data_IF_234744468306
#
_entry.id   IF_234744468306
#
_cell.length_a   1.000
_cell.length_b   1.000
_cell.length_c   1.000
_cell.angle_alpha   90.00
_cell.angle_beta   90.00
_cell.angle_gamma   90.00
#
_symmetry.space_group_name_H-M   'P 1'
#
loop_
_entity.id
_entity.type
_entity.pdbx_description
1 polymer ?
#
# COMPACT_ATOMS: atom_id res chain seq x y z
N UNK A 1 -3.98 2.37 -7.65
CA UNK A 1 -3.58 3.26 -7.51
C UNK A 1 -3.73 3.88 -5.84
N UNK A 2 -5.25 4.05 -5.69
CA UNK A 2 -5.47 4.43 -4.31
C UNK A 2 -4.79 3.90 -3.24
N UNK A 3 -4.50 2.51 -2.89
CA UNK A 3 -3.95 1.65 -2.07
C UNK A 3 -2.33 2.26 -1.78
N UNK A 4 -1.50 2.67 -2.90
CA UNK A 4 -0.86 3.16 -3.12
C UNK A 4 -0.37 4.68 -2.46
N UNK A 5 -1.51 5.49 -2.51
CA UNK A 5 -2.00 7.13 -2.66
C UNK A 5 -2.45 7.05 -0.80
N UNK A 6 -2.80 5.89 -0.41
CA UNK A 6 -2.83 6.04 1.13
C UNK A 6 -2.18 5.93 1.81
N UNK A 7 -1.00 4.77 1.28
CA UNK A 7 0.03 4.54 2.13
C UNK A 7 0.89 5.78 2.49
N UNK A 8 1.15 6.31 0.84
CA UNK A 8 1.90 7.31 1.08
C UNK A 8 1.40 9.04 1.85
N UNK A 9 -0.10 8.56 1.88
CA UNK A 9 -0.78 9.75 2.80
C UNK A 9 -0.44 9.11 4.70
N UNK A 10 -0.77 8.02 4.95
CA UNK A 10 -0.39 7.53 6.35
C UNK A 10 1.02 7.82 6.38
N UNK A 11 2.02 8.01 5.62
CA UNK A 11 3.34 8.05 5.88
C UNK A 11 3.67 9.72 6.05
N UNK A 12 3.21 10.36 5.36
CA UNK A 12 3.18 12.11 5.24
C UNK A 12 3.03 12.63 6.62
N UNK A 13 1.39 12.04 7.36
CA UNK A 13 0.87 12.23 8.45
C UNK A 13 1.06 11.59 9.59
N UNK A 14 2.29 10.58 9.61
CA UNK A 14 2.59 9.90 10.61
C UNK A 14 2.97 10.25 12.14
N UNK A 15 3.60 11.56 11.44
CA UNK A 15 4.20 12.55 12.82
C UNK A 15 3.36 13.27 13.80
N UNK A 16 1.82 13.45 13.25
CA UNK A 16 0.41 14.23 13.22
C UNK A 16 -0.12 13.53 13.88
N UNK A 17 -0.31 12.63 13.72
CA UNK A 17 -1.26 10.90 14.09
C UNK A 17 -0.36 10.20 15.40
N UNK A 18 1.11 10.70 15.21
CA UNK A 18 1.32 9.92 16.02
C UNK A 18 1.56 8.22 15.57
N UNK A 19 1.37 7.90 14.62
CA UNK A 19 1.56 6.68 13.42
C UNK A 19 3.49 6.43 13.60
N UNK A 20 3.62 5.16 13.39
CA UNK A 20 5.31 4.61 13.15
C UNK A 20 5.31 4.49 10.76
N UNK A 21 5.85 5.20 10.57
CA UNK A 21 6.18 5.37 9.27
C UNK A 21 6.55 4.07 8.92
N UNK A 22 7.73 3.30 9.60
CA UNK A 22 8.30 2.09 9.36
C UNK A 22 7.23 0.66 9.54
N UNK A 23 6.28 0.64 10.28
CA UNK A 23 5.48 -0.20 10.46
C UNK A 23 4.46 -0.08 10.27
N UNK A 24 4.13 -0.41 8.98
CA UNK A 24 2.86 -0.40 8.29
C UNK A 24 2.72 -1.76 7.77
N UNK A 25 1.49 -2.36 8.18
CA UNK A 25 1.20 -3.53 7.40
C UNK A 25 -0.16 -3.33 6.32
N UNK A 26 -0.67 -3.91 5.43
CA UNK A 26 -1.52 -3.85 4.84
C UNK A 26 -2.16 -5.56 5.15
N UNK A 27 -3.53 -5.59 5.00
CA UNK A 27 -4.86 -6.86 5.28
C UNK A 27 -5.64 -6.98 4.16
N UNK A 28 -6.93 -7.95 3.58
CA UNK A 28 -7.97 -7.63 3.09
C UNK A 28 -7.97 -8.87 2.98
N UNK A 29 -9.85 -9.27 2.26
CA UNK A 29 -10.08 -10.50 2.07
C UNK A 29 -10.48 -10.72 0.87
N UNK A 30 -10.48 -11.26 -0.06
CA UNK A 30 -10.45 -11.54 -1.05
C UNK A 30 -10.16 -10.33 -2.58
N UNK A 31 -11.21 -9.64 -2.86
CA UNK A 31 -10.73 -8.57 -3.54
C UNK A 31 -9.66 -7.69 -3.03
N UNK A 32 -9.88 -7.43 -1.80
CA UNK A 32 -8.73 -6.88 -0.64
C UNK A 32 -7.58 -7.26 -0.74
N UNK A 33 -7.69 -8.42 -0.60
CA UNK A 33 -6.59 -9.80 -0.31
C UNK A 33 -5.51 -9.34 -1.76
N UNK A 34 -6.19 -9.51 -2.96
CA UNK A 34 -5.69 -9.01 -4.36
C UNK A 34 -4.92 -7.78 -4.06
N UNK A 35 -5.59 -6.85 -3.68
CA UNK A 35 -5.01 -5.13 -3.25
C UNK A 35 -4.03 -5.25 -2.58
N UNK A 36 -4.41 -6.17 -1.28
CA UNK A 36 -3.13 -5.84 -0.46
C UNK A 36 -1.91 -6.65 -0.68
N UNK A 37 -1.51 -8.14 -1.59
CA UNK A 37 -0.71 -8.80 -2.38
C UNK A 37 0.35 -8.01 -3.38
N UNK A 38 -0.95 -6.83 -4.68
CA UNK A 38 -0.50 -6.68 -5.19
C UNK A 38 0.31 -4.80 -4.87
N UNK A 39 -0.22 -4.63 -3.58
CA UNK A 39 0.55 -2.67 -3.26
C UNK A 39 1.71 -3.66 -2.39
N UNK A 40 1.91 -4.96 -1.54
CA UNK A 40 2.90 -5.14 -0.51
C UNK A 40 3.93 -5.79 -1.67
N UNK A 41 3.64 -6.22 -2.82
CA UNK A 41 5.20 -7.00 -3.52
C UNK A 41 5.19 -5.70 -4.61
N UNK A 42 4.49 -4.54 -5.07
CA UNK A 42 5.15 -3.88 -6.22
C UNK A 42 5.29 -2.32 -5.36
N UNK A 43 5.41 -2.22 -4.21
CA UNK A 43 5.98 -1.08 -3.50
C UNK A 43 7.00 0.03 -4.22
N UNK A 44 6.59 1.24 -4.61
CA UNK A 44 7.69 1.81 -5.13
C UNK A 44 7.77 1.79 -6.66
N UNK A 45 7.00 0.69 -7.29
CA UNK A 45 6.93 0.33 -8.74
C UNK A 45 6.11 1.79 -9.46
N UNK A 46 6.55 2.41 -10.05
CA UNK A 46 6.03 3.58 -10.86
C UNK A 46 4.32 3.40 -11.80
N UNK A 47 5.04 2.04 -12.78
CA UNK A 47 4.15 1.58 -13.77
C UNK A 47 2.85 1.13 -13.05
N UNK A 48 2.94 1.02 -11.37
CA UNK A 48 1.87 0.58 -10.36
C UNK A 48 1.20 1.29 -9.56
N UNK A 49 1.51 2.65 -10.09
CA UNK A 49 1.00 4.00 -9.10
C UNK A 49 1.02 4.93 -9.78
N UNK A 50 0.10 5.79 -8.95
CA UNK A 50 -0.20 6.99 -9.67
C UNK A 50 0.39 7.99 -9.02
N UNK A 51 1.52 8.38 -9.13
CA UNK A 51 2.21 9.55 -7.88
C UNK A 51 1.52 11.36 -8.08
N UNK A 52 0.51 11.78 -9.16
CA UNK A 52 -0.38 12.63 -9.12
C UNK A 52 -1.36 12.08 -8.19
N UNK A 53 -1.65 11.48 -6.68
CA UNK A 53 -2.55 11.69 -6.10
C UNK A 53 -1.93 11.72 -4.71
N UNK A 54 -0.79 12.84 -4.76
CA UNK A 54 -0.46 13.11 -3.80
C UNK A 54 1.03 12.66 -2.56
N UNK A 55 1.93 13.21 -2.18
CA UNK A 55 2.62 12.53 -1.17
C UNK A 55 3.83 12.13 -1.79
N UNK A 56 3.90 12.42 -3.23
CA UNK A 56 4.86 11.86 -4.11
C UNK A 56 6.02 11.64 -3.82
N UNK A 57 6.65 11.95 -2.90
CA UNK A 57 8.00 11.98 -2.32
C UNK A 57 7.99 11.22 -0.93
N UNK A 58 6.45 10.36 -0.37
CA UNK A 58 6.66 9.17 -0.16
C UNK A 58 6.93 7.95 -0.14
N UNK A 59 7.06 6.78 0.07
CA UNK A 59 7.54 5.88 -0.46
C UNK A 59 5.92 4.96 -0.21
N UNK A 60 5.79 4.31 -0.86
CA UNK A 60 4.52 3.05 -0.83
C UNK A 60 4.86 1.87 -0.85
N UNK A 61 5.85 1.55 -0.40
CA UNK A 61 6.26 0.38 0.57
C UNK A 61 5.80 -0.11 1.63
N UNK A 62 5.29 -1.15 2.28
CA UNK A 62 4.65 -1.61 3.69
C UNK A 62 6.07 -2.74 4.12
N UNK A 63 5.84 -3.22 5.80
CA UNK A 63 6.51 -3.79 6.36
C UNK A 63 6.12 -5.12 5.95
N UNK A 64 4.61 -5.03 6.02
CA UNK A 64 4.05 -7.18 5.74
C UNK A 64 2.78 -6.74 4.86
N UNK A 65 1.96 -7.67 4.04
CA UNK A 65 0.92 -7.97 3.99
C UNK A 65 0.01 -9.15 3.98
N UNK A 66 -1.10 -9.45 4.54
CA UNK A 66 -1.78 -10.19 4.83
C UNK A 66 -2.87 -10.19 3.82
N UNK A 67 -2.52 -11.31 2.70
CA UNK A 67 -3.60 -11.98 2.06
C UNK A 67 -4.43 -12.65 2.43
N UNK A 68 -5.59 -12.51 2.82
CA UNK A 68 -6.91 -13.63 2.74
C UNK A 68 -7.80 -13.69 1.94
N UNK A 69 -7.47 -15.23 1.17
CA UNK A 69 -8.07 -15.51 0.08
C UNK A 69 -7.89 -14.70 -1.13
N UNK A 70 -7.48 -13.77 -1.26
CA UNK A 70 -7.35 -12.99 -2.43
C UNK A 70 -7.13 -14.03 -3.84
N UNK A 71 -8.23 -13.34 -5.17
CA UNK A 71 -7.42 -13.96 -6.19
C UNK A 71 -6.25 -12.92 -6.86
N UNK A 72 -4.74 -13.70 -6.63
CA UNK A 72 -3.55 -13.49 -7.25
C UNK A 72 -3.43 -13.90 -8.57
N UNK A 73 -4.08 -14.89 -8.88
CA UNK A 73 -3.59 -15.51 -10.39
C UNK A 73 -5.17 -15.68 -11.28
N UNK A 74 -5.37 -14.77 -11.89
CA UNK A 74 -6.41 -14.94 -12.47
C UNK A 74 -6.67 -15.74 -14.04
N UNK A 75 -5.61 -16.57 -14.51
CA UNK A 75 -5.63 -17.65 -15.73
C UNK A 75 -5.80 -18.91 -15.49
#
# INVERSE_FOLDING_TARGET
NDVKAAIRWVKANAAKYKFSQKRIALWGGSAGGNLAALAGTSGDVKELGDMNMGNANESSRVMAEVDWFGPTNFL
#
